data_IF_546146250282
#
_entry.id   IF_546146250282
#
_cell.length_a   1.000
_cell.length_b   1.000
_cell.length_c   1.000
_cell.angle_alpha   90.00
_cell.angle_beta   90.00
_cell.angle_gamma   90.00
#
_symmetry.space_group_name_H-M   'P 1'
#
loop_
_entity.id
_entity.type
_entity.pdbx_description
1 polymer ?
#
# COMPACT_ATOMS: atom_id res chain seq x y z
N UNK A 1 -64.31 -15.79 -1.47
CA UNK A 1 -62.78 -16.61 -1.97
C UNK A 1 -62.09 -16.05 -1.57
N UNK A 2 -61.29 -16.41 -0.78
CA UNK A 2 -59.67 -15.53 -0.37
C UNK A 2 -58.98 -16.08 -0.91
N UNK A 3 -57.73 -15.31 -1.66
CA UNK A 3 -56.82 -15.28 -2.34
C UNK A 3 -55.30 -16.54 -1.43
N UNK A 4 -55.48 -17.72 -2.40
CA UNK A 4 -53.87 -18.31 -2.21
C UNK A 4 -53.29 -17.64 -2.67
N UNK A 5 -52.64 -17.07 -1.94
CA UNK A 5 -50.92 -16.18 -2.28
C UNK A 5 -49.96 -17.54 -1.86
N UNK A 6 -49.71 -17.84 -3.16
CA UNK A 6 -48.66 -19.57 -3.06
C UNK A 6 -47.52 -19.06 -1.83
N UNK A 7 -47.23 -19.49 -1.38
CA UNK A 7 -46.18 -19.71 0.66
C UNK A 7 -44.60 -19.68 -0.92
N UNK A 8 -44.99 -20.37 -2.15
CA UNK A 8 -43.48 -20.15 -2.87
C UNK A 8 -42.95 -19.19 -3.01
N UNK A 9 -43.92 -17.79 -3.56
CA UNK A 9 -43.32 -16.33 -3.77
C UNK A 9 -42.46 -15.95 -2.88
N UNK A 10 -42.92 -16.12 -1.08
CA UNK A 10 -41.66 -15.48 -0.24
C UNK A 10 -40.93 -16.28 -0.40
N UNK A 11 -40.91 -17.43 -0.59
CA UNK A 11 -39.39 -18.08 -0.51
C UNK A 11 -38.06 -17.63 -1.23
N UNK A 12 -38.97 -17.57 -2.19
CA UNK A 12 -38.10 -16.82 -3.46
C UNK A 12 -36.97 -15.59 -2.74
N UNK A 13 -37.56 -14.60 -2.16
CA UNK A 13 -36.97 -13.66 -2.11
C UNK A 13 -36.63 -13.36 -0.86
N UNK A 14 -37.01 -14.71 0.21
CA UNK A 14 -35.62 -14.69 1.06
C UNK A 14 -34.34 -15.40 0.80
N UNK A 15 -33.91 -15.87 -0.08
CA UNK A 15 -32.67 -16.46 -0.92
C UNK A 15 -32.23 -15.18 -1.41
N UNK A 16 -32.52 -14.63 -2.12
CA UNK A 16 -31.91 -13.12 -2.43
C UNK A 16 -31.12 -11.99 -1.43
N UNK A 17 -31.83 -12.65 -0.27
CA UNK A 17 -31.12 -11.32 0.69
C UNK A 17 -30.47 -11.89 1.99
N UNK A 18 -29.44 -13.16 1.74
CA UNK A 18 -28.37 -13.60 2.34
C UNK A 18 -27.17 -13.82 1.63
N UNK A 19 -27.30 -13.06 0.03
CA UNK A 19 -25.68 -13.67 -0.34
C UNK A 19 -24.96 -12.24 -0.61
N UNK A 20 -25.54 -11.29 0.17
CA UNK A 20 -24.94 -9.74 0.27
C UNK A 20 -23.76 -9.95 1.61
N UNK A 21 -22.59 -11.02 0.91
CA UNK A 21 -21.79 -10.63 1.69
C UNK A 21 -21.01 -9.29 1.75
N UNK A 22 -21.27 -8.33 2.17
CA UNK A 22 -20.65 -7.25 2.29
C UNK A 22 -18.77 -7.65 2.03
N UNK A 23 -18.60 -7.64 1.29
CA UNK A 23 -17.12 -7.22 0.75
C UNK A 23 -16.33 -6.31 0.78
N UNK A 24 -16.82 -5.25 1.58
CA UNK A 24 -16.25 -4.40 1.67
C UNK A 24 -14.99 -4.09 2.20
N UNK A 25 -13.29 -4.49 1.72
CA UNK A 25 -12.56 -4.82 1.78
C UNK A 25 -11.45 -3.30 2.45
N UNK A 26 -11.81 -3.48 3.65
CA UNK A 26 -11.55 -2.06 4.00
C UNK A 26 -9.54 -2.18 4.81
N UNK A 27 -9.51 -0.99 4.34
CA UNK A 27 -8.14 -0.56 3.76
C UNK A 27 -7.64 0.01 5.29
N UNK A 28 -6.20 0.03 5.57
CA UNK A 28 -5.12 0.83 6.97
C UNK A 28 -4.21 0.83 6.69
N UNK A 29 -3.55 1.96 6.86
CA UNK A 29 -2.69 2.74 6.94
C UNK A 29 -1.40 1.55 7.71
N UNK A 30 -0.31 1.02 7.22
CA UNK A 30 1.09 0.56 7.42
C UNK A 30 1.90 1.17 7.89
N UNK A 31 2.92 1.77 8.85
CA UNK A 31 3.98 2.49 8.67
C UNK A 31 5.24 1.57 8.34
N UNK A 32 5.67 2.22 6.86
CA UNK A 32 7.28 1.81 6.55
C UNK A 32 8.40 2.09 7.33
N UNK A 33 8.63 1.43 8.29
CA UNK A 33 10.06 1.97 8.62
C UNK A 33 11.73 1.47 8.45
N UNK A 34 12.48 1.92 8.76
CA UNK A 34 13.78 1.35 7.82
C UNK A 34 14.44 2.26 6.73
N UNK A 35 13.77 2.79 6.77
CA UNK A 35 13.58 3.91 5.49
C UNK A 35 14.91 5.34 6.29
N UNK A 36 16.04 5.10 5.31
CA UNK A 36 17.23 6.60 5.20
C UNK A 36 16.25 7.90 5.16
N UNK A 37 16.81 8.38 6.53
CA UNK A 37 16.52 10.29 6.38
C UNK A 37 17.89 10.95 6.00
N UNK A 38 17.07 11.67 5.15
CA UNK A 38 18.02 13.11 4.64
C UNK A 38 18.06 14.38 6.01
N UNK A 39 19.32 14.51 6.00
CA UNK A 39 19.92 15.42 7.25
C UNK A 39 20.23 16.60 6.33
N UNK A 40 19.73 17.57 7.02
CA UNK A 40 18.56 18.38 8.05
C UNK A 40 17.05 17.64 7.86
N UNK A 41 16.08 17.14 8.56
CA UNK A 41 14.93 16.81 8.19
C UNK A 41 14.17 17.17 6.91
N UNK A 42 13.19 17.02 6.64
CA UNK A 42 12.63 17.88 5.56
C UNK A 42 13.44 17.89 4.09
N UNK A 43 14.48 16.96 3.95
CA UNK A 43 14.94 17.06 2.74
C UNK A 43 14.35 15.91 1.85
N UNK A 44 14.32 16.12 0.56
CA UNK A 44 13.70 14.77 -0.65
C UNK A 44 15.43 13.76 -0.86
N UNK A 45 15.16 13.14 -1.26
CA UNK A 45 16.51 11.69 -2.32
C UNK A 45 16.10 12.61 -3.28
N UNK A 46 17.56 12.65 -3.67
CA UNK A 46 17.95 13.35 -5.47
C UNK A 46 17.36 11.88 -6.25
N UNK A 47 17.50 10.94 -5.87
CA UNK A 47 17.38 9.53 -5.93
C UNK A 47 16.00 8.68 -5.82
N UNK A 48 14.72 9.24 -5.45
CA UNK A 48 13.71 8.36 -4.74
C UNK A 48 13.81 7.19 -4.76
N UNK A 49 13.22 6.40 -3.70
CA UNK A 49 13.47 5.23 -3.48
C UNK A 49 12.26 4.54 -4.57
N UNK A 50 11.82 3.40 -4.80
CA UNK A 50 10.69 3.04 -5.11
C UNK A 50 10.56 1.31 -4.46
N UNK A 51 9.13 1.87 -3.86
CA UNK A 51 8.52 0.42 -3.13
C UNK A 51 7.50 -0.37 -3.73
N UNK A 52 7.44 -1.34 -4.47
CA UNK A 52 6.61 -2.15 -5.03
C UNK A 52 5.98 -3.13 -3.77
N UNK A 53 4.44 -3.77 -3.58
CA UNK A 53 3.69 -4.43 -2.40
C UNK A 53 3.08 -5.09 -3.37
N UNK A 54 3.39 -6.44 -3.09
CA UNK A 54 2.37 -7.49 -3.69
C UNK A 54 1.90 -8.28 -2.34
N UNK A 55 0.59 -8.58 -2.87
CA UNK A 55 0.08 -9.93 -1.45
C UNK A 55 -1.48 -10.02 -1.77
N UNK A 56 -1.82 -11.02 -1.91
CA UNK A 56 -3.00 -11.72 -2.15
C UNK A 56 -3.79 -10.99 -3.31
N UNK A 57 -4.34 -9.90 -3.11
CA UNK A 57 -5.27 -9.57 -4.79
C UNK A 57 -4.42 -8.37 -5.06
N UNK A 58 -3.66 -7.86 -4.06
CA UNK A 58 -2.93 -6.12 -4.61
C UNK A 58 -1.82 -6.04 -4.75
N UNK A 59 -1.96 -5.45 -6.08
CA UNK A 59 -0.10 -4.78 -6.03
C UNK A 59 -0.18 -3.63 -6.55
N UNK A 60 0.75 -2.75 -6.04
CA UNK A 60 1.06 -1.49 -6.11
C UNK A 60 2.23 -0.83 -6.08
N UNK A 61 2.33 0.35 -6.86
CA UNK A 61 3.94 0.83 -6.68
C UNK A 61 3.88 2.09 -6.13
N UNK A 62 4.62 2.26 -5.48
CA UNK A 62 4.98 3.89 -4.78
C UNK A 62 6.25 4.24 -4.75
N UNK A 63 6.63 5.71 -4.81
CA UNK A 63 7.58 6.63 -5.24
C UNK A 63 7.71 6.87 -3.47
N UNK A 64 9.01 6.87 -2.63
CA UNK A 64 9.50 7.31 -1.81
C UNK A 64 10.25 8.44 -1.73
N UNK A 65 9.93 9.67 -1.24
CA UNK A 65 10.67 10.92 -1.37
C UNK A 65 10.91 11.12 -0.19
N UNK A 66 10.70 10.41 1.15
CA UNK A 66 11.62 10.70 2.01
C UNK A 66 11.33 9.47 2.85
N UNK A 67 11.56 9.16 4.44
CA UNK A 67 11.29 8.41 5.09
C UNK A 67 9.95 8.05 5.88
N UNK A 68 9.43 8.72 5.33
CA UNK A 68 7.84 9.07 6.38
C UNK A 68 6.73 8.39 5.38
N UNK A 69 7.26 6.89 5.42
CA UNK A 69 6.01 6.32 4.10
C UNK A 69 5.03 5.50 5.24
N UNK A 70 3.87 5.68 4.23
CA UNK A 70 2.46 4.86 4.44
C UNK A 70 2.06 4.22 3.83
N UNK A 71 1.46 3.01 3.83
CA UNK A 71 0.75 2.41 2.63
C UNK A 71 -0.54 1.51 3.05
N UNK A 72 -1.18 1.96 2.17
CA UNK A 72 -2.47 1.13 2.76
C UNK A 72 -2.58 -0.10 2.53
N UNK A 73 -2.91 -1.17 3.56
CA UNK A 73 -3.28 -2.42 2.99
C UNK A 73 -4.88 -3.16 3.23
N UNK A 74 -5.22 -3.94 3.02
CA UNK A 74 -6.60 -4.59 3.54
C UNK A 74 -6.42 -4.48 5.12
N UNK A 75 -7.00 -4.60 5.55
CA UNK A 75 -6.94 -4.51 7.24
C UNK A 75 -7.44 -6.53 7.43
N UNK A 76 -6.78 -7.09 6.92
CA UNK A 76 -6.77 -8.27 7.31
C UNK A 76 -5.07 -8.91 7.40
N UNK A 77 -5.38 -10.10 8.17
CA UNK A 77 -3.99 -10.81 8.06
C UNK A 77 -3.32 -11.48 7.16
N UNK A 78 -2.20 -11.67 6.58
CA UNK A 78 -2.03 -11.80 5.26
C UNK A 78 -0.06 -11.88 5.10
N UNK A 79 0.24 -12.29 3.95
CA UNK A 79 2.13 -12.47 4.01
C UNK A 79 1.76 -11.74 2.69
N UNK A 80 2.97 -10.43 2.68
CA UNK A 80 3.15 -9.61 1.76
C UNK A 80 4.92 -9.49 1.67
N UNK A 81 4.97 -9.30 -0.34
CA UNK A 81 5.85 -9.07 -0.32
C UNK A 81 6.33 -7.72 -0.87
N UNK A 82 7.19 -6.88 0.01
CA UNK A 82 7.67 -5.89 -0.24
C UNK A 82 8.78 -5.43 -1.49
N UNK A 83 9.19 -5.24 -2.17
CA UNK A 83 10.23 -4.90 -3.22
C UNK A 83 10.54 -3.45 -2.73
N UNK A 84 11.99 -2.71 -2.21
CA UNK A 84 12.24 -1.64 -2.36
C UNK A 84 13.95 -1.48 -2.94
N UNK A 85 13.32 -0.30 -4.10
CA UNK A 85 15.07 -0.33 -4.59
C UNK A 85 15.12 0.91 -5.20
N UNK A 86 15.62 1.39 -6.02
CA UNK A 86 16.20 2.66 -6.62
C UNK A 86 14.91 3.36 -7.71
N UNK A 87 14.48 4.10 -7.43
CA UNK A 87 14.04 5.02 -9.13
C UNK A 87 14.82 5.74 -9.74
N UNK A 88 14.60 5.01 -11.20
CA UNK A 88 15.34 5.05 -12.22
C UNK A 88 14.48 6.30 -12.76
N UNK A 89 15.27 7.51 -13.46
CA UNK A 89 14.12 8.54 -14.20
C UNK A 89 13.46 9.42 -13.73
N UNK A 90 13.46 9.90 -12.49
CA UNK A 90 11.92 10.00 -11.68
C UNK A 90 11.49 11.66 -12.29
N UNK A 91 10.37 11.58 -12.77
CA UNK A 91 9.85 12.74 -12.88
C UNK A 91 8.99 13.15 -12.22
N UNK A 92 9.48 14.40 -12.16
CA UNK A 92 8.91 15.65 -11.57
C UNK A 92 7.80 16.20 -11.53
N UNK A 93 6.35 15.26 -11.42
CA UNK A 93 5.19 16.30 -11.54
C UNK A 93 5.00 17.86 -10.77
N UNK A 94 5.36 17.60 -9.24
CA UNK A 94 5.59 18.62 -8.41
C UNK A 94 6.46 18.61 -7.16
N UNK A 95 6.57 19.24 -6.40
CA UNK A 95 7.49 19.15 -4.90
C UNK A 95 7.49 18.15 -4.14
N UNK A 96 6.36 16.92 -4.65
CA UNK A 96 5.35 16.27 -3.86
C UNK A 96 5.09 14.89 -4.48
N UNK A 97 4.91 14.95 -6.02
CA UNK A 97 4.55 14.17 -6.89
C UNK A 97 5.73 13.59 -7.81
N UNK A 98 6.00 12.44 -7.50
CA UNK A 98 7.14 12.05 -8.61
C UNK A 98 6.28 10.64 -8.73
N UNK A 99 6.72 10.35 -10.47
CA UNK A 99 6.26 9.53 -10.87
C UNK A 99 8.28 8.53 -11.20
N UNK A 100 8.10 7.39 -11.09
CA UNK A 100 8.79 6.41 -11.13
C UNK A 100 8.68 5.37 -12.56
N UNK A 101 9.79 5.96 -13.63
CA UNK A 101 9.57 5.02 -14.87
C UNK A 101 10.06 3.70 -14.52
N UNK A 102 11.01 3.47 -13.99
CA UNK A 102 11.87 2.28 -13.43
C UNK A 102 12.37 1.72 -12.72
N UNK A 103 11.77 0.64 -11.53
CA UNK A 103 12.79 0.46 -10.31
C UNK A 103 13.59 -0.55 -10.70
N UNK A 104 14.70 -0.19 -10.34
CA UNK A 104 15.93 -0.96 -10.53
C UNK A 104 16.37 -1.05 -8.93
N UNK A 105 17.34 -2.85 -9.03
CA UNK A 105 18.17 -2.63 -7.10
C UNK A 105 17.07 -3.19 -6.36
N UNK A 106 16.05 -3.81 -6.74
CA UNK A 106 15.05 -3.96 -5.86
C UNK A 106 15.17 -5.24 -5.19
N UNK A 107 15.03 -5.45 -3.96
CA UNK A 107 15.19 -6.07 -2.76
C UNK A 107 14.01 -5.93 -2.12
N UNK A 108 13.61 -7.75 -2.17
CA UNK A 108 12.35 -8.13 -1.63
C UNK A 108 12.77 -8.64 0.01
N UNK A 109 11.37 -8.74 0.23
CA UNK A 109 11.26 -8.74 1.68
C UNK A 109 9.80 -8.86 2.38
N UNK A 110 9.65 -10.29 2.47
CA UNK A 110 8.31 -11.03 3.06
C UNK A 110 7.91 -10.49 4.68
N UNK A 111 6.95 -9.96 4.98
CA UNK A 111 6.45 -10.15 5.47
C UNK A 111 5.02 -10.49 5.98
N UNK A 112 4.99 -10.66 7.62
CA UNK A 112 3.51 -11.26 7.78
C UNK A 112 2.61 -9.85 8.59
N UNK A 113 1.73 -9.54 7.93
CA UNK A 113 0.98 -7.75 8.71
C UNK A 113 0.07 -8.74 9.16
N UNK A 114 -0.50 -8.56 10.27
CA UNK A 114 -1.92 -8.30 10.86
C UNK A 114 -2.62 -7.64 10.73
N UNK A 115 -4.00 -7.61 11.21
CA UNK A 115 -5.15 -6.96 10.97
C UNK A 115 -4.76 -5.30 12.14
N UNK A 116 -5.82 -4.89 12.26
CA UNK A 116 -6.09 -3.38 13.22
C UNK A 116 -5.22 -2.29 13.07
N UNK A 117 -5.00 -1.63 14.16
CA UNK A 117 -4.29 -0.61 14.40
C UNK A 117 -3.05 -0.61 14.35
N UNK A 118 -1.84 0.77 13.93
CA UNK A 118 -0.51 0.86 14.00
C UNK A 118 0.43 -0.46 13.85
N UNK A 119 -0.20 -0.73 12.48
CA UNK A 119 0.47 -1.85 12.27
C UNK A 119 2.25 -1.41 11.26
N UNK A 120 2.84 -1.83 11.20
CA UNK A 120 4.20 -1.35 11.10
C UNK A 120 5.13 -2.50 10.61
N UNK A 121 6.05 -2.00 9.22
CA UNK A 121 6.86 -3.45 8.83
C UNK A 121 7.76 -2.66 8.72
N UNK A 122 8.71 -2.61 9.02
CA UNK A 122 10.28 -2.98 9.05
C UNK A 122 10.99 -3.39 7.58
N UNK A 123 11.56 -2.47 6.28
CA UNK A 123 12.14 -2.98 5.47
C UNK A 123 13.93 -2.47 5.45
N UNK A 124 14.55 -3.57 5.14
CA UNK A 124 16.49 -3.25 4.76
C UNK A 124 16.01 -2.29 3.81
N UNK A 125 16.22 -1.03 4.10
CA UNK A 125 16.83 0.13 2.75
C UNK A 125 18.20 0.14 2.43
N UNK A 126 18.28 0.68 1.24
CA UNK A 126 19.96 0.70 0.66
C UNK A 126 20.22 1.61 1.82
N UNK A 127 21.87 1.22 1.85
CA UNK A 127 22.76 2.31 2.96
C UNK A 127 23.49 3.38 2.63
N UNK A 128 22.92 3.55 1.26
CA UNK A 128 23.37 4.95 0.94
C UNK A 128 22.16 5.71 0.71
N UNK A 129 21.94 6.74 -0.17
CA UNK A 129 21.29 7.85 -0.23
C UNK A 129 21.82 9.20 -0.74
N UNK A 130 21.35 10.13 -1.78
CA UNK A 130 21.77 10.90 -1.70
C UNK A 130 20.17 11.71 -2.12
N UNK A 131 20.69 13.05 -1.17
CA UNK A 131 19.85 14.30 -0.95
C UNK A 131 19.85 15.21 -1.71
N UNK A 132 18.30 15.89 -2.11
CA UNK A 132 18.42 17.04 -2.57
C UNK A 132 18.71 18.16 -1.69
N UNK A 133 19.96 19.16 -1.98
CA UNK A 133 20.00 20.01 -1.21
C UNK A 133 19.40 21.38 -1.05
N UNK A 134 18.68 22.06 -0.03
CA UNK A 134 17.69 22.94 0.34
C UNK A 134 18.38 23.93 -0.84
N UNK A 135 17.36 24.48 -1.38
CA UNK A 135 17.46 25.48 -2.78
C UNK A 135 17.42 26.69 -1.57
N UNK A 136 18.15 27.48 -1.85
CA UNK A 136 19.05 29.35 -0.88
C UNK A 136 17.99 29.64 -1.77
#
# INVERSE_FOLDING_TARGET
MPRALSALTLLALAFAGLLACDQSTHFRPVAVDGLPRCTPPAQYYARPLCLEIDGDDTRSRQVVSDADLRVDLPDRGGEWTFRLGHCEHPRDFSRTRYECGECLDMHATVRRVGPGPGRRVTLPAPRTIECIPPSD
#
